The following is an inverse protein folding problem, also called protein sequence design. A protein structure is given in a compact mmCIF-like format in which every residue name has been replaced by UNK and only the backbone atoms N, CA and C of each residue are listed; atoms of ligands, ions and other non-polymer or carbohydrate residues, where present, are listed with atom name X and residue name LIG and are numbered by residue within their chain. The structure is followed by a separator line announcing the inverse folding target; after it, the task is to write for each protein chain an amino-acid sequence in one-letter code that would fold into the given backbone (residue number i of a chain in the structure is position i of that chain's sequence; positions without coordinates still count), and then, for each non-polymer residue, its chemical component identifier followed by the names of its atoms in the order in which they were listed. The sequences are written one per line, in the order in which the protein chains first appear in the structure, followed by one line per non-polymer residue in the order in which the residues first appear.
data_IF_972034575764
#
_entry.id   IF_972034575764
#
_cell.length_a   1.000
_cell.length_b   1.000
_cell.length_c   1.000
_cell.angle_alpha   90.00
_cell.angle_beta   90.00
_cell.angle_gamma   90.00
#
_symmetry.space_group_name_H-M   'P 1'
#
loop_
_entity.id
_entity.type
_entity.pdbx_description
1 polymer ?
#
# COMPACT_ATOMS: atom_id res chain seq x y z
N UNK A 1 0.59 9.82 6.36
CA UNK A 1 -0.58 9.07 7.22
C UNK A 1 0.10 7.87 7.05
N UNK A 2 0.97 6.77 8.18
CA UNK A 2 1.44 6.00 8.44
C UNK A 2 0.86 4.95 8.71
N UNK A 3 0.93 3.35 8.17
CA UNK A 3 -0.16 2.48 8.13
C UNK A 3 0.51 1.11 8.39
N UNK A 4 0.59 0.75 9.53
CA UNK A 4 1.78 -0.43 10.22
C UNK A 4 0.33 -1.68 10.13
N UNK A 5 1.27 -2.74 8.92
CA UNK A 5 0.33 -4.07 9.00
C UNK A 5 0.13 -5.11 9.81
N UNK A 6 -1.03 -5.32 10.63
CA UNK A 6 -1.19 -6.20 11.61
C UNK A 6 -1.47 -7.60 11.18
N UNK A 7 -1.03 -8.16 12.20
CA UNK A 7 -0.89 -9.91 11.79
C UNK A 7 -2.10 -10.07 11.27
N UNK A 8 -3.02 -9.44 10.89
CA UNK A 8 -4.22 -10.42 10.22
C UNK A 8 -4.47 -10.40 8.72
N UNK A 9 -3.66 -8.77 8.39
CA UNK A 9 -3.87 -8.51 6.80
C UNK A 9 -2.40 -8.71 6.56
N UNK A 10 -1.66 -9.75 6.65
CA UNK A 10 -0.41 -10.11 5.89
C UNK A 10 -0.53 -10.69 4.91
N UNK A 11 -0.20 -10.79 3.71
CA UNK A 11 -0.04 -11.39 2.49
C UNK A 11 -1.30 -10.61 1.81
N UNK A 12 -1.86 -9.20 1.94
CA UNK A 12 -2.32 -8.26 1.10
C UNK A 12 -1.58 -8.27 0.20
N UNK A 13 -1.70 -7.91 -1.29
CA UNK A 13 -1.49 -6.88 -2.09
C UNK A 13 -1.30 -5.49 -1.67
N UNK A 14 -0.27 -4.96 -1.90
CA UNK A 14 -0.03 -3.42 -1.32
C UNK A 14 -1.32 -2.84 -2.49
N UNK A 15 -1.61 -2.92 -3.73
CA UNK A 15 -2.69 -2.08 -4.40
C UNK A 15 -4.27 -2.25 -3.60
N UNK A 16 -4.36 -3.96 -3.16
CA UNK A 16 -5.85 -4.07 -2.67
C UNK A 16 -6.00 -3.68 -1.01
N UNK A 17 -4.39 -3.24 -0.51
CA UNK A 17 -4.80 -2.61 0.90
C UNK A 17 -4.89 -1.24 0.54
N UNK A 18 -3.95 -0.36 -0.69
CA UNK A 18 -4.23 0.69 -0.60
C UNK A 18 -5.82 1.02 -0.74
N UNK A 19 -6.42 -0.06 -1.94
CA UNK A 19 -8.06 0.41 -2.50
C UNK A 19 -9.01 0.18 -1.09
N UNK A 20 -8.18 -0.88 0.02
CA UNK A 20 -9.62 -0.84 1.22
C UNK A 20 -9.55 0.08 1.95
N UNK A 21 -7.93 0.97 1.38
CA UNK A 21 -7.96 2.46 2.64
C UNK A 21 -8.61 3.30 1.98
N UNK A 22 -8.37 3.91 0.64
CA UNK A 22 -8.37 5.02 -0.09
C UNK A 22 -9.97 4.41 -0.99
N UNK A 23 -10.83 4.08 -0.88
CA UNK A 23 -12.59 3.49 -1.59
C UNK A 23 -12.80 4.39 -2.32
N UNK A 24 -12.14 5.68 -2.27
CA UNK A 24 -12.90 6.96 -2.51
C UNK A 24 -12.43 7.20 -3.72
N UNK A 25 -10.65 6.74 -4.00
CA UNK A 25 -10.01 7.12 -5.08
C UNK A 25 -10.01 5.64 -5.88
N UNK A 26 -10.42 6.26 -7.44
CA UNK A 26 -10.25 5.29 -8.41
C UNK A 26 -8.75 4.57 -8.31
N UNK A 27 -8.94 3.14 -9.15
CA UNK A 27 -7.91 2.07 -9.12
C UNK A 27 -6.66 3.10 -9.84
N UNK A 28 -6.44 4.20 -11.22
CA UNK A 28 -5.56 4.76 -11.57
C UNK A 28 -5.79 5.99 -10.76
N UNK A 29 -5.95 6.02 -9.73
CA UNK A 29 -5.43 7.20 -9.11
C UNK A 29 -4.14 6.58 -7.56
N UNK A 30 -5.13 5.32 -7.51
CA UNK A 30 -3.74 4.65 -6.98
C UNK A 30 -2.66 4.71 -7.30
N UNK A 31 -2.66 4.34 -8.96
CA UNK A 31 -1.43 3.36 -9.61
C UNK A 31 -0.37 5.30 -9.65
N UNK A 32 -0.97 6.26 -9.71
CA UNK A 32 -0.80 7.65 -10.02
C UNK A 32 0.02 8.09 -8.81
N UNK A 33 -0.37 7.47 -7.64
CA UNK A 33 0.27 7.80 -6.07
C UNK A 33 0.89 6.91 -5.82
N UNK A 34 1.34 5.87 -6.62
CA UNK A 34 2.52 4.85 -6.17
C UNK A 34 3.05 5.17 -7.33
N UNK A 35 2.93 5.56 -8.59
CA UNK A 35 3.98 6.17 -9.49
C UNK A 35 4.52 7.52 -8.97
N UNK A 36 4.18 8.27 -8.41
CA UNK A 36 4.81 9.09 -7.42
C UNK A 36 5.47 9.32 -6.89
N UNK A 37 5.46 7.84 -6.35
CA UNK A 37 6.13 7.52 -5.08
C UNK A 37 6.10 8.47 -3.84
N UNK A 38 4.42 8.59 -3.28
CA UNK A 38 3.77 8.82 -2.95
C UNK A 38 3.92 7.83 -1.58
N UNK A 39 3.21 6.27 -2.28
CA UNK A 39 3.32 5.55 -1.32
C UNK A 39 4.25 4.66 -1.60
N UNK A 40 4.66 4.44 0.03
CA UNK A 40 6.17 3.93 -0.02
C UNK A 40 5.96 2.80 1.42
N UNK A 41 6.81 1.81 1.45
CA UNK A 41 6.59 0.37 1.83
C UNK A 41 7.99 0.04 2.61
N UNK A 42 8.01 0.75 4.00
CA UNK A 42 9.44 0.80 5.00
C UNK A 42 10.47 1.39 4.40
N UNK A 43 9.74 3.02 4.18
CA UNK A 43 10.35 4.02 3.18
C UNK A 43 10.74 3.86 1.93
N UNK A 44 10.50 2.63 1.69
CA UNK A 44 10.95 2.38 0.15
C UNK A 44 9.61 2.17 -1.03
N UNK A 45 10.43 2.59 -2.40
CA UNK A 45 8.98 2.75 -3.52
C UNK A 45 9.07 0.68 -3.47
N UNK A 46 7.68 0.50 -3.61
CA UNK A 46 7.33 -1.37 -3.78
C UNK A 46 6.48 -0.78 -5.13
N UNK A 47 6.51 -2.50 -5.80
CA UNK A 47 5.77 -2.78 -7.06
C UNK A 47 4.27 -2.65 -6.61
N UNK A 48 2.97 -2.29 -6.85
CA UNK A 48 1.85 -2.48 -6.39
C UNK A 48 1.14 -3.76 -5.98
N UNK A 49 1.99 -5.05 -7.26
CA UNK A 49 2.41 -6.53 -7.23
C UNK A 49 2.76 -7.06 -5.68
N UNK A 50 3.58 -6.16 -5.06
CA UNK A 50 3.92 -6.11 -3.51
C UNK A 50 2.78 -7.12 -2.50
N UNK A 51 3.19 -7.78 -1.92
CA UNK A 51 2.48 -8.77 -0.68
C UNK A 51 3.17 -7.84 0.39
N UNK A 52 2.19 -7.49 1.18
CA UNK A 52 2.75 -6.78 2.48
C UNK A 52 2.86 -8.07 3.34
N UNK A 53 3.95 -7.50 4.52
CA UNK A 53 4.27 -8.76 4.99
C UNK A 53 4.10 -7.55 6.49
N UNK A 54 3.56 -8.63 7.73
CA UNK A 54 4.00 -8.35 9.10
C UNK A 54 4.59 -7.12 9.36
N UNK A 55 4.57 -6.39 9.97
CA UNK A 55 5.26 -5.51 10.54
C UNK A 55 5.80 -4.12 9.48
N UNK A 56 5.21 -4.66 7.96
CA UNK A 56 5.05 -3.80 7.00
C UNK A 56 4.73 -2.14 7.28
N UNK A 57 5.75 -1.29 6.74
CA UNK A 57 4.87 -0.02 7.55
C UNK A 57 5.00 0.99 6.05
N UNK A 58 3.17 1.08 5.54
CA UNK A 58 2.63 1.94 4.74
C UNK A 58 2.72 3.45 4.84
N UNK A 59 3.33 4.36 4.29
CA UNK A 59 3.28 5.82 3.87
C UNK A 59 2.43 6.36 3.04
#
# INVERSE_FOLDING_TARGET
MQWKIPPDDHDVRLDRFIRRKYQEIPLTGIFRLLRKGVIRVNGKKKKPAYRLQENDVVR
#
